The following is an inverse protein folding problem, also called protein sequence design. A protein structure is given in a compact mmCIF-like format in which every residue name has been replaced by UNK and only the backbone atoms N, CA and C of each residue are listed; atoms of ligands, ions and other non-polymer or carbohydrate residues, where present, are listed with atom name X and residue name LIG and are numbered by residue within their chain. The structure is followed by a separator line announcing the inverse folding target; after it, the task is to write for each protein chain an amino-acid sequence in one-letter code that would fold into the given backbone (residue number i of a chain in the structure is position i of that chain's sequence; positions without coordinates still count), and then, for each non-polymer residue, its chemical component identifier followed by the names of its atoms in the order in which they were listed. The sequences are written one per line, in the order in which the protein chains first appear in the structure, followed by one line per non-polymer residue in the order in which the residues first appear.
data_IF_002149742500
#
_entry.id   IF_002149742500
#
_cell.length_a   1.000
_cell.length_b   1.000
_cell.length_c   1.000
_cell.angle_alpha   90.00
_cell.angle_beta   90.00
_cell.angle_gamma   90.00
#
_symmetry.space_group_name_H-M   'P 1'
#
loop_
_entity.id
_entity.type
_entity.pdbx_description
1 polymer ?
#
# COMPACT_ATOMS: atom_id res chain seq x y z
N UNK A 1 42.42 -29.11 -33.55
CA UNK A 1 41.98 -28.00 -33.47
C UNK A 1 41.62 -27.70 -32.03
N UNK A 2 42.62 -26.83 -30.95
CA UNK A 2 43.43 -25.65 -31.41
C UNK A 2 43.39 -24.27 -31.61
N UNK A 3 42.65 -23.44 -30.40
CA UNK A 3 42.68 -22.72 -29.91
C UNK A 3 42.85 -21.59 -30.90
N UNK A 4 41.98 -20.54 -31.30
CA UNK A 4 42.50 -19.23 -31.59
C UNK A 4 42.22 -17.86 -30.35
N UNK A 5 43.12 -17.58 -29.67
CA UNK A 5 43.20 -16.25 -29.29
C UNK A 5 43.39 -15.26 -30.58
N UNK A 6 42.95 -13.57 -30.36
CA UNK A 6 43.15 -12.46 -30.18
C UNK A 6 41.98 -11.51 -30.05
N UNK A 7 42.01 -10.54 -30.31
CA UNK A 7 43.27 -9.53 -29.06
C UNK A 7 42.72 -8.21 -28.66
N UNK A 8 42.93 -7.26 -27.39
CA UNK A 8 42.75 -6.17 -27.31
C UNK A 8 43.36 -5.44 -28.18
N UNK A 9 42.03 -4.44 -28.05
CA UNK A 9 43.11 -2.85 -29.04
C UNK A 9 42.27 -1.73 -27.76
N UNK A 10 42.69 -0.96 -27.38
CA UNK A 10 42.20 0.15 -26.72
C UNK A 10 42.64 1.86 -27.80
N UNK A 11 41.37 2.63 -27.75
CA UNK A 11 42.05 3.61 -27.68
C UNK A 11 41.01 4.81 -27.04
N UNK A 12 42.15 5.16 -26.33
CA UNK A 12 42.05 6.20 -25.24
C UNK A 12 41.73 7.51 -25.94
N UNK A 13 40.66 8.32 -25.22
CA UNK A 13 40.22 9.52 -25.70
C UNK A 13 39.32 10.21 -24.70
N UNK A 14 39.97 10.40 -23.36
CA UNK A 14 39.83 11.84 -22.37
C UNK A 14 39.64 12.81 -22.83
N UNK A 15 38.25 13.02 -22.51
CA UNK A 15 37.79 14.72 -22.58
C UNK A 15 37.13 14.50 -21.25
N UNK A 16 37.63 15.23 -20.15
CA UNK A 16 36.96 15.34 -18.78
C UNK A 16 36.26 16.81 -19.28
N UNK A 17 34.95 16.78 -18.98
CA UNK A 17 34.28 17.92 -18.84
C UNK A 17 33.67 17.48 -17.40
N UNK A 18 33.87 17.84 -16.07
CA UNK A 18 33.16 18.00 -15.06
C UNK A 18 31.93 18.60 -14.81
N UNK A 19 31.09 17.87 -15.13
CA UNK A 19 29.88 18.84 -14.81
C UNK A 19 29.59 18.13 -13.34
N UNK A 20 29.50 18.76 -12.10
CA UNK A 20 29.22 19.02 -11.47
C UNK A 20 27.65 19.58 -11.28
N UNK A 21 26.67 18.58 -11.94
CA UNK A 21 25.37 18.96 -11.62
C UNK A 21 25.00 18.51 -10.77
N UNK A 22 24.58 19.26 -9.54
CA UNK A 22 24.09 19.35 -8.24
C UNK A 22 22.32 18.33 -8.06
N UNK A 23 22.72 17.23 -7.60
CA UNK A 23 21.85 16.57 -7.65
C UNK A 23 20.93 16.69 -6.80
N UNK A 24 18.97 16.99 -7.18
CA UNK A 24 18.38 17.87 -6.68
C UNK A 24 18.32 17.05 -5.29
N UNK A 25 18.92 17.18 -3.93
CA UNK A 25 18.44 16.29 -2.92
C UNK A 25 16.82 16.43 -2.72
N UNK A 26 15.96 15.49 -2.73
CA UNK A 26 14.82 14.44 -2.07
C UNK A 26 14.79 15.07 -0.84
N UNK A 27 14.03 16.12 -0.06
CA UNK A 27 13.81 16.70 0.64
C UNK A 27 12.44 16.09 1.21
N UNK A 28 12.45 15.10 2.16
CA UNK A 28 10.95 14.60 2.97
C UNK A 28 9.99 15.83 2.93
N UNK A 29 10.25 17.12 2.87
CA UNK A 29 9.69 18.45 3.15
C UNK A 29 8.59 18.72 1.66
N UNK A 30 9.04 19.10 0.71
CA UNK A 30 8.89 19.05 -0.09
C UNK A 30 6.98 18.87 -0.67
N UNK A 31 6.68 17.78 -0.80
CA UNK A 31 5.41 16.61 -0.80
C UNK A 31 4.51 17.23 0.86
N UNK A 32 5.48 17.05 1.58
CA UNK A 32 4.39 16.80 3.53
C UNK A 32 4.31 18.68 3.74
N UNK A 33 4.84 19.75 3.04
CA UNK A 33 4.78 20.86 3.67
C UNK A 33 4.50 21.94 2.53
N UNK A 34 3.15 22.59 2.08
CA UNK A 34 3.21 23.31 0.92
C UNK A 34 2.78 24.82 1.81
N UNK A 35 3.38 24.66 3.15
CA UNK A 35 2.88 26.12 4.17
C UNK A 35 3.42 26.29 5.76
N UNK A 36 5.15 26.06 5.28
CA UNK A 36 5.80 26.54 6.49
C UNK A 36 7.01 26.38 5.85
N UNK A 37 8.03 27.82 5.92
CA UNK A 37 8.93 28.13 6.52
C UNK A 37 10.60 26.96 6.70
N UNK A 38 11.25 26.76 5.67
CA UNK A 38 12.31 26.21 5.55
C UNK A 38 13.53 25.65 7.07
N UNK A 39 13.13 24.36 7.40
CA UNK A 39 14.69 23.94 7.92
C UNK A 39 15.21 22.41 7.32
N UNK A 40 16.57 22.83 7.21
CA UNK A 40 17.48 21.88 6.25
C UNK A 40 18.08 21.13 7.13
N UNK A 41 17.74 19.60 7.05
CA UNK A 41 18.24 18.55 7.43
C UNK A 41 19.02 17.43 6.37
N UNK A 42 20.41 17.43 5.73
CA UNK A 42 21.10 16.46 5.05
C UNK A 42 21.21 15.50 5.49
N UNK A 43 20.56 13.91 4.94
CA UNK A 43 21.57 12.75 5.30
C UNK A 43 21.73 12.08 4.28
N UNK A 44 23.09 12.24 3.20
CA UNK A 44 23.13 11.16 2.35
C UNK A 44 24.35 9.94 3.45
N UNK A 45 23.76 9.07 3.37
CA UNK A 45 24.80 8.13 3.99
C UNK A 45 25.77 7.78 2.94
N UNK A 46 27.41 8.28 3.77
CA UNK A 46 28.50 8.16 3.32
C UNK A 46 28.84 6.59 2.32
N UNK A 47 29.65 6.60 1.23
CA UNK A 47 30.11 5.30 0.60
C UNK A 47 31.08 4.91 1.71
N UNK A 48 30.94 3.04 2.13
CA UNK A 48 32.01 2.66 2.78
C UNK A 48 32.11 1.77 1.77
N UNK A 49 33.60 1.33 1.38
CA UNK A 49 33.99 0.74 0.88
C UNK A 49 35.30 0.97 1.98
N UNK A 50 36.37 -0.54 1.84
CA UNK A 50 37.04 -0.81 2.78
C UNK A 50 37.01 -1.37 3.99
N UNK A 51 37.25 -2.11 5.19
CA UNK A 51 38.69 -3.16 4.94
C UNK A 51 38.69 -3.93 6.27
N UNK A 52 39.31 -5.49 5.89
CA UNK A 52 39.33 -6.22 6.92
C UNK A 52 40.92 -5.48 7.41
N UNK A 53 40.90 -5.68 9.02
CA UNK A 53 41.63 -6.31 10.00
C UNK A 53 41.35 -5.76 11.47
N UNK A 54 42.01 -7.16 12.32
CA UNK A 54 41.72 -7.59 13.43
C UNK A 54 43.03 -6.85 14.19
N UNK A 55 42.25 -6.88 15.96
CA UNK A 55 42.88 -6.62 16.77
C UNK A 55 42.13 -5.89 17.98
N UNK A 56 42.67 -6.58 19.14
CA UNK A 56 41.48 -6.52 20.47
C UNK A 56 41.92 -5.43 21.14
N UNK A 57 40.95 -5.00 22.15
CA UNK A 57 40.59 -4.34 23.44
C UNK A 57 41.45 -3.50 23.64
N UNK A 58 40.30 -1.90 24.55
CA UNK A 58 40.46 -1.91 25.42
C UNK A 58 38.80 -0.97 25.51
N UNK A 59 38.47 -0.75 26.98
CA UNK A 59 37.02 -0.08 27.35
C UNK A 59 37.82 1.26 27.48
N UNK A 60 36.70 2.66 27.27
CA UNK A 60 36.46 3.49 28.29
C UNK A 60 35.19 3.90 28.00
N UNK A 61 33.74 4.43 28.58
CA UNK A 61 32.77 5.52 28.53
C UNK A 61 33.53 6.80 28.59
N UNK A 62 33.12 7.33 27.70
CA UNK A 62 32.22 8.88 27.89
C UNK A 62 31.25 9.25 27.21
N UNK A 63 30.14 10.32 27.84
CA UNK A 63 28.88 10.65 27.38
C UNK A 63 29.29 11.49 26.17
N UNK A 64 27.86 11.48 25.55
CA UNK A 64 27.30 12.64 24.35
C UNK A 64 26.15 12.56 23.77
N UNK A 65 25.17 12.71 25.00
CA UNK A 65 23.86 13.40 24.41
C UNK A 65 24.03 14.18 23.31
N UNK A 66 23.99 13.65 21.71
CA UNK A 66 23.90 14.82 21.35
C UNK A 66 22.76 14.39 20.10
N UNK A 67 21.58 15.36 20.79
CA UNK A 67 20.87 16.07 19.48
C UNK A 67 19.75 14.99 18.80
N UNK A 68 18.74 14.48 19.88
CA UNK A 68 17.41 14.14 18.95
C UNK A 68 16.10 15.02 18.91
N UNK A 69 16.55 16.05 18.27
CA UNK A 69 15.67 17.09 17.74
C UNK A 69 14.63 16.74 16.79
N UNK A 70 15.51 16.21 15.40
CA UNK A 70 14.75 16.20 14.38
C UNK A 70 13.72 14.76 14.46
N UNK A 71 13.98 14.06 15.12
CA UNK A 71 13.07 13.26 15.01
C UNK A 71 11.39 13.43 15.30
N UNK A 72 11.58 14.23 16.30
CA UNK A 72 10.34 14.11 16.81
C UNK A 72 9.38 15.20 15.76
N UNK A 73 10.21 16.31 15.55
CA UNK A 73 9.33 17.21 14.14
C UNK A 73 9.24 16.95 13.21
N UNK A 74 9.95 15.55 12.55
CA UNK A 74 9.25 14.83 11.58
C UNK A 74 8.26 14.11 11.98
N UNK A 75 8.22 12.97 13.07
CA UNK A 75 6.80 12.63 13.55
C UNK A 75 5.69 13.44 13.64
N UNK A 76 5.81 14.96 14.05
CA UNK A 76 4.82 16.22 14.25
C UNK A 76 4.24 16.33 12.75
N UNK A 77 4.79 16.29 11.72
CA UNK A 77 4.51 16.53 10.75
C UNK A 77 3.97 15.58 9.98
N UNK A 78 4.27 14.09 9.76
CA UNK A 78 3.52 12.89 9.26
C UNK A 78 2.46 12.73 10.41
N UNK A 79 2.02 13.24 11.64
CA UNK A 79 0.74 13.22 11.81
C UNK A 79 0.01 14.24 11.97
N UNK A 80 0.42 15.31 11.58
CA UNK A 80 -0.52 16.27 11.31
C UNK A 80 -1.17 16.56 9.98
N UNK A 81 -0.26 15.88 8.97
CA UNK A 81 -0.68 15.48 7.56
C UNK A 81 -1.78 14.97 7.31
N UNK A 82 -1.36 13.89 8.08
CA UNK A 82 -1.99 12.33 8.24
C UNK A 82 -3.77 12.81 8.83
N UNK A 83 -3.54 13.09 9.81
CA UNK A 83 -4.84 13.20 10.91
C UNK A 83 -5.55 14.47 9.86
N UNK A 84 -5.06 15.65 9.49
CA UNK A 84 -6.25 16.79 8.62
C UNK A 84 -6.31 16.53 7.29
N UNK A 85 -5.41 15.68 6.45
CA UNK A 85 -5.96 15.04 5.33
C UNK A 85 -7.59 14.27 5.69
N UNK A 86 -7.27 13.34 6.78
CA UNK A 86 -8.35 12.25 7.19
C UNK A 86 -9.58 12.97 7.73
N UNK A 87 -9.79 14.23 8.59
CA UNK A 87 -10.56 15.15 8.87
C UNK A 87 -11.00 15.84 7.82
N UNK A 88 -10.47 16.16 6.90
CA UNK A 88 -11.05 16.74 5.34
C UNK A 88 -11.95 16.14 4.99
N UNK A 89 -11.59 14.67 4.84
CA UNK A 89 -12.22 13.76 4.17
C UNK A 89 -13.47 12.86 5.32
N UNK A 90 -13.84 13.83 6.56
CA UNK A 90 -14.25 13.39 7.24
C UNK A 90 -14.29 12.18 8.10
N UNK A 91 -13.23 11.78 8.29
CA UNK A 91 -12.49 10.67 9.24
C UNK A 91 -11.91 11.27 10.52
N UNK A 92 -12.42 11.04 11.75
CA UNK A 92 -11.55 11.28 12.79
C UNK A 92 -10.87 10.43 13.29
N UNK A 93 -9.68 10.43 13.44
CA UNK A 93 -8.38 9.84 13.76
C UNK A 93 -7.45 9.91 14.62
N UNK A 94 -6.62 9.64 15.74
CA UNK A 94 -5.75 9.94 16.67
C UNK A 94 -4.79 9.26 16.21
N UNK A 95 -3.53 9.42 16.07
CA UNK A 95 -2.03 9.10 15.83
C UNK A 95 -1.79 8.42 16.65
N UNK A 96 -1.36 7.34 17.47
CA UNK A 96 -0.89 6.74 19.05
C UNK A 96 0.34 6.15 18.28
N UNK A 97 0.99 6.08 17.39
CA UNK A 97 2.63 6.00 17.28
C UNK A 97 3.28 6.18 15.70
N UNK A 98 4.34 6.53 15.74
CA UNK A 98 5.13 6.67 14.42
C UNK A 98 6.45 5.89 14.94
N UNK A 99 6.64 4.85 14.11
CA UNK A 99 8.18 4.09 14.07
C UNK A 99 8.89 4.65 12.93
N UNK A 100 10.12 4.98 12.31
CA UNK A 100 10.79 4.96 11.68
C UNK A 100 11.31 3.62 11.70
N UNK A 101 11.28 3.09 9.76
CA UNK A 101 12.00 1.75 9.62
C UNK A 101 13.61 1.89 9.46
N UNK A 102 14.06 1.17 10.65
CA UNK A 102 15.61 0.86 10.29
C UNK A 102 15.90 0.69 9.41
N UNK A 103 16.98 0.71 8.92
CA UNK A 103 17.94 -0.09 7.52
C UNK A 103 19.25 -0.63 8.45
N UNK A 104 19.42 -0.84 9.48
CA UNK A 104 20.97 -1.80 10.16
C UNK A 104 21.11 -2.67 9.37
N UNK A 105 19.82 -4.07 9.12
CA UNK A 105 20.30 -5.02 8.59
C UNK A 105 20.92 -5.23 7.48
N UNK A 106 21.09 -6.34 6.97
CA UNK A 106 21.64 -6.69 5.79
C UNK A 106 20.60 -6.62 4.74
N UNK A 107 19.37 -7.15 4.81
CA UNK A 107 18.59 -7.08 3.89
C UNK A 107 18.11 -6.00 3.88
N UNK A 108 17.29 -5.37 4.74
CA UNK A 108 16.76 -3.66 4.79
C UNK A 108 17.86 -2.80 4.35
N UNK A 109 18.93 -2.87 4.25
CA UNK A 109 20.09 -2.42 3.53
C UNK A 109 19.91 -2.34 1.93
N UNK A 110 19.93 -3.89 1.49
CA UNK A 110 19.87 -4.05 0.44
C UNK A 110 18.81 -3.70 -0.40
N UNK A 111 17.59 -3.78 0.46
CA UNK A 111 16.20 -3.16 0.25
C UNK A 111 16.28 -1.40 -0.23
N UNK A 112 16.72 -1.25 0.08
CA UNK A 112 16.98 0.84 0.47
C UNK A 112 17.74 0.31 -1.10
N UNK A 113 19.07 0.14 -1.26
CA UNK A 113 20.22 0.32 -1.79
C UNK A 113 19.33 -0.01 -3.27
N UNK A 114 18.71 -1.01 -3.80
CA UNK A 114 17.91 -1.15 -4.85
C UNK A 114 16.65 -0.95 -5.10
N UNK A 115 16.01 -0.43 -4.16
CA UNK A 115 15.20 1.58 -4.42
C UNK A 115 16.31 2.85 -5.18
N UNK A 116 17.48 2.67 -4.49
CA UNK A 116 18.20 4.40 -5.03
C UNK A 116 18.90 3.65 -6.01
N UNK A 117 19.05 2.37 -6.71
CA UNK A 117 19.32 2.49 -8.22
C UNK A 117 18.48 2.66 -9.03
N UNK A 118 17.06 1.61 -8.57
CA UNK A 118 16.11 1.74 -9.65
C UNK A 118 16.06 3.39 -9.52
N UNK A 119 15.66 4.41 -8.84
CA UNK A 119 15.28 5.72 -8.80
C UNK A 119 16.01 6.26 -9.41
N UNK A 120 17.64 6.37 -9.49
CA UNK A 120 18.75 6.45 -10.53
C UNK A 120 18.25 6.54 -11.77
N UNK A 121 17.92 4.78 -11.95
CA UNK A 121 17.82 4.65 -13.68
C UNK A 121 15.94 5.16 -14.37
N UNK A 122 15.51 5.61 -12.94
CA UNK A 122 13.84 6.20 -13.52
C UNK A 122 14.54 7.80 -13.68
N UNK A 123 15.37 8.43 -13.25
CA UNK A 123 15.60 9.40 -13.27
C UNK A 123 16.27 9.52 -14.40
N UNK A 124 17.05 8.87 -14.89
CA UNK A 124 18.13 8.90 -16.28
C UNK A 124 17.17 8.68 -17.43
N UNK A 125 16.00 8.11 -17.36
CA UNK A 125 14.89 7.69 -18.08
C UNK A 125 14.31 8.69 -18.53
N UNK A 126 13.53 9.78 -17.59
CA UNK A 126 12.62 10.45 -17.71
C UNK A 126 13.20 11.87 -17.30
N UNK A 127 14.01 12.11 -18.41
CA UNK A 127 15.01 13.71 -18.77
C UNK A 127 15.18 14.13 -17.04
N UNK A 128 15.79 13.74 -16.20
CA UNK A 128 16.14 13.85 -14.61
C UNK A 128 15.06 13.88 -13.40
N UNK A 129 14.41 13.82 -13.57
CA UNK A 129 13.46 13.31 -12.64
C UNK A 129 12.76 11.87 -12.23
N UNK A 130 12.94 11.14 -11.49
CA UNK A 130 12.41 10.13 -10.79
C UNK A 130 11.27 10.34 -10.23
N UNK A 131 10.41 11.24 -10.18
CA UNK A 131 9.00 11.55 -9.88
C UNK A 131 8.58 10.73 -8.37
N UNK A 132 9.73 10.74 -7.13
CA UNK A 132 9.69 10.02 -6.47
C UNK A 132 8.39 11.00 -5.72
N UNK A 133 7.52 10.08 -5.01
CA UNK A 133 6.22 10.59 -4.11
C UNK A 133 6.66 9.93 -2.89
N UNK A 134 5.84 10.38 -2.00
CA UNK A 134 5.38 10.23 -0.70
C UNK A 134 3.77 9.19 -0.73
N UNK A 135 3.59 8.22 -0.42
CA UNK A 135 2.02 7.27 -0.75
C UNK A 135 1.89 6.64 0.51
N UNK A 136 0.93 6.67 0.62
CA UNK A 136 0.16 6.18 2.11
C UNK A 136 -0.33 4.55 1.49
N UNK A 137 -0.07 3.57 2.38
CA UNK A 137 0.01 1.83 2.56
C UNK A 137 -1.34 1.85 3.21
N UNK A 138 -2.05 1.20 3.60
CA UNK A 138 -2.88 0.39 4.89
C UNK A 138 -2.93 -0.69 5.15
N UNK A 139 -3.08 -1.88 5.73
CA UNK A 139 -3.02 -3.08 5.90
C UNK A 139 -3.11 -3.89 7.59
N UNK A 140 -3.02 -5.31 7.43
CA UNK A 140 -3.26 -5.51 8.46
C UNK A 140 -1.63 -5.34 9.24
N UNK A 141 -1.73 -5.45 10.32
CA UNK A 141 -0.27 -5.44 11.32
C UNK A 141 0.45 -6.56 11.10
N UNK A 142 0.07 -7.89 10.94
CA UNK A 142 0.74 -9.36 10.20
C UNK A 142 1.11 -9.32 8.61
N UNK A 143 -0.02 -8.38 7.57
CA UNK A 143 0.66 -8.01 6.49
C UNK A 143 1.58 -6.85 6.70
N UNK A 144 1.82 -6.06 7.36
CA UNK A 144 2.91 -4.86 7.25
C UNK A 144 4.28 -5.81 8.06
N UNK A 145 4.17 -6.13 9.18
CA UNK A 145 5.09 -7.64 9.52
C UNK A 145 5.91 -8.34 8.19
N UNK A 146 5.03 -8.56 7.56
CA UNK A 146 5.53 -9.72 6.32
C UNK A 146 5.77 -9.11 5.48
N UNK A 147 5.30 -7.34 4.94
CA UNK A 147 5.94 -6.82 4.09
C UNK A 147 7.56 -6.13 4.39
N UNK A 148 7.84 -5.38 6.10
CA UNK A 148 8.76 -5.15 6.34
C UNK A 148 9.69 -6.40 6.00
N UNK A 149 9.44 -7.56 6.52
CA UNK A 149 10.46 -9.24 6.23
C UNK A 149 11.08 -9.20 5.41
N UNK A 150 9.77 -9.81 3.85
CA UNK A 150 10.26 -10.02 2.53
C UNK A 150 9.25 -9.44 1.57
N UNK A 151 9.14 -8.27 1.84
CA UNK A 151 8.79 -7.23 1.05
C UNK A 151 7.62 -7.31 0.12
N UNK A 152 6.83 -6.45 -0.39
CA UNK A 152 5.20 -6.56 -0.88
C UNK A 152 5.38 -7.83 -1.57
N UNK A 153 4.23 -8.60 -1.73
CA UNK A 153 3.85 -9.83 -2.38
C UNK A 153 2.82 -9.23 -3.08
N UNK A 154 2.37 -10.45 -4.12
CA UNK A 154 0.96 -10.28 -4.39
C UNK A 154 -0.27 -10.15 -4.19
N UNK A 155 -0.71 -9.05 -4.36
CA UNK A 155 -2.22 -8.99 -3.71
C UNK A 155 -3.53 -10.27 -3.98
N UNK A 156 -3.75 -10.42 -2.95
CA UNK A 156 -4.43 -11.59 -2.77
C UNK A 156 -6.05 -11.82 -3.45
N UNK A 157 -6.43 -9.98 -4.07
CA UNK A 157 -7.66 -9.44 -4.13
C UNK A 157 -7.12 -8.68 -5.59
N UNK A 158 -7.99 -8.73 -6.65
CA UNK A 158 -7.68 -7.99 -7.79
C UNK A 158 -7.82 -6.55 -7.90
N UNK A 159 -7.12 -5.80 -8.23
CA UNK A 159 -6.99 -4.09 -8.26
C UNK A 159 -8.69 -3.61 -8.58
N UNK A 160 -9.17 -2.45 -8.36
CA UNK A 160 -10.19 -1.85 -9.07
C UNK A 160 -9.72 -1.12 -10.35
N UNK A 161 -7.80 -1.33 -10.69
CA UNK A 161 -7.47 -0.32 -11.36
C UNK A 161 -5.91 -1.12 -11.59
N UNK A 162 -5.77 -2.53 -12.48
CA UNK A 162 -5.21 -3.71 -12.66
C UNK A 162 -4.74 -4.31 -11.00
N UNK A 163 -3.14 -4.66 -11.87
CA UNK A 163 -3.01 -5.90 -10.52
C UNK A 163 -1.19 -5.33 -10.38
N UNK A 164 -1.41 -4.90 -8.95
CA UNK A 164 -0.22 -4.27 -8.40
C UNK A 164 -0.71 -3.60 -7.25
N UNK A 165 0.45 -3.32 -6.62
CA UNK A 165 0.56 -2.34 -4.88
C UNK A 165 -0.38 -1.29 -5.61
N UNK A 166 -1.53 -0.58 -4.99
CA UNK A 166 -2.46 0.59 -4.65
C UNK A 166 -1.86 1.24 -3.63
N UNK A 167 -1.33 2.83 -3.65
CA UNK A 167 -0.82 3.43 -2.66
C UNK A 167 -2.20 4.74 -2.85
N UNK A 168 -2.32 5.64 -1.81
CA UNK A 168 -2.89 6.79 -1.86
C UNK A 168 -1.67 7.79 -1.51
N UNK A 169 -2.03 8.94 -2.82
CA UNK A 169 -1.30 10.47 -2.54
C UNK A 169 -1.41 10.67 -0.77
N UNK A 170 -0.40 11.84 -0.34
CA UNK A 170 -0.39 12.17 1.31
C UNK A 170 -1.44 12.73 1.09
N UNK A 171 -2.20 13.33 0.53
CA UNK A 171 -3.27 14.41 0.41
C UNK A 171 -4.66 13.87 0.71
N UNK A 172 -4.64 12.24 0.64
CA UNK A 172 -6.08 11.47 0.27
C UNK A 172 -6.05 10.26 1.16
N UNK A 173 -5.25 10.30 2.03
CA UNK A 173 -5.14 8.71 2.52
C UNK A 173 -6.31 7.89 2.97
N UNK A 174 -7.63 8.34 2.67
CA UNK A 174 -8.61 7.42 2.89
C UNK A 174 -9.07 6.63 2.17
N UNK A 175 -8.45 6.52 1.38
CA UNK A 175 -8.58 5.24 0.16
C UNK A 175 -7.45 4.06 0.71
N UNK A 176 -6.20 4.31 1.59
CA UNK A 176 -5.57 3.43 1.88
C UNK A 176 -5.96 2.90 3.33
N UNK A 177 -7.19 3.39 4.53
CA UNK A 177 -7.15 3.19 5.45
C UNK A 177 -7.45 1.56 5.57
N UNK A 178 -6.90 1.16 6.63
CA UNK A 178 -7.57 -0.62 6.70
C UNK A 178 -8.66 -0.68 7.56
N UNK A 179 -9.52 -0.20 7.44
CA UNK A 179 -11.05 -0.08 8.10
C UNK A 179 -11.52 -1.55 8.38
N UNK A 180 -11.07 -2.26 8.20
CA UNK A 180 -11.42 -3.92 8.60
C UNK A 180 -10.10 -4.38 8.86
N UNK A 181 -8.94 -3.98 8.89
CA UNK A 181 -7.36 -4.19 9.25
C UNK A 181 -6.78 -3.82 11.09
N UNK A 182 -8.32 -3.74 11.74
CA UNK A 182 -7.37 -3.39 13.19
C UNK A 182 -7.22 -3.88 13.84
N UNK A 183 -6.07 -4.33 14.54
CA UNK A 183 -5.65 -5.15 15.39
C UNK A 183 -6.16 -5.09 16.78
N UNK A 184 -5.54 -6.03 17.71
CA UNK A 184 -6.47 -6.54 18.87
C UNK A 184 -6.82 -4.97 19.85
N UNK A 185 -6.01 -4.32 19.90
CA UNK A 185 -6.01 -2.94 20.63
C UNK A 185 -6.99 -1.99 19.66
N UNK A 186 -7.41 -2.68 18.64
CA UNK A 186 -8.23 -1.66 17.80
C UNK A 186 -7.60 -0.88 17.04
N UNK A 187 -6.29 -0.95 17.11
CA UNK A 187 -4.84 -0.17 16.42
C UNK A 187 -5.56 -0.37 14.62
N UNK A 188 -5.32 0.75 13.78
CA UNK A 188 -5.05 0.74 11.99
C UNK A 188 -4.00 1.11 11.98
N UNK A 189 -2.74 0.13 11.36
CA UNK A 189 -1.53 0.63 10.84
C UNK A 189 -1.65 0.63 9.16
N UNK A 190 -0.85 1.55 9.49
CA UNK A 190 -0.29 2.00 8.04
C UNK A 190 1.10 2.32 7.51
N UNK A 191 1.61 2.31 6.34
CA UNK A 191 3.09 2.82 6.17
C UNK A 191 2.84 3.97 5.27
N UNK A 192 4.05 4.62 5.33
CA UNK A 192 4.14 5.76 4.64
C UNK A 192 5.48 5.26 3.89
N UNK A 193 5.30 5.25 2.15
CA UNK A 193 6.43 4.89 1.72
C UNK A 193 6.72 5.94 0.94
N UNK A 194 7.91 5.79 0.22
CA UNK A 194 8.89 6.45 -0.83
C UNK A 194 8.16 5.41 -2.21
N UNK A 195 7.67 6.69 -3.32
CA UNK A 195 7.42 5.33 -4.37
C UNK A 195 7.67 6.48 -5.40
N UNK A 196 8.98 5.63 -6.49
CA UNK A 196 8.95 5.62 -8.21
C UNK A 196 7.93 5.86 -8.94
N UNK A 197 7.43 7.17 -9.14
CA UNK A 197 6.52 7.31 -9.84
C UNK A 197 6.79 7.13 -11.78
N UNK A 198 8.15 7.69 -11.74
CA UNK A 198 8.38 8.20 -13.39
C UNK A 198 7.64 8.41 -13.94
N UNK A 199 7.10 8.18 -15.43
CA UNK A 199 6.00 8.40 -16.13
C UNK A 199 5.04 7.81 -15.73
N UNK A 200 3.58 8.09 -15.39
CA UNK A 200 2.80 7.73 -14.93
C UNK A 200 1.75 7.61 -16.44
N UNK A 201 0.68 6.65 -16.28
CA UNK A 201 -0.44 6.57 -17.38
C UNK A 201 -1.86 6.91 -16.41
N UNK A 202 -2.83 7.08 -17.28
CA UNK A 202 -3.57 7.17 -16.16
C UNK A 202 -4.74 5.65 -16.68
N UNK A 203 -5.18 5.08 -15.80
CA UNK A 203 -5.41 3.46 -15.90
C UNK A 203 -7.05 3.50 -14.89
N UNK A 204 -8.33 3.07 -16.19
CA UNK A 204 -9.44 3.16 -16.08
C UNK A 204 -9.84 2.06 -15.27
N UNK A 205 -11.27 2.49 -14.28
CA UNK A 205 -11.84 1.37 -13.58
C UNK A 205 -11.97 0.47 -14.20
N UNK A 206 -11.80 -0.80 -13.40
CA UNK A 206 -12.04 -1.96 -14.33
C UNK A 206 -10.80 -2.60 -14.96
N UNK A 207 -9.54 -2.05 -15.50
CA UNK A 207 -8.70 -2.41 -15.82
C UNK A 207 -8.07 -3.91 -15.48
N UNK A 208 -7.79 -4.93 -16.58
CA UNK A 208 -7.03 -5.68 -16.13
C UNK A 208 -5.50 -5.78 -16.27
N UNK A 209 -4.71 -4.84 -16.37
CA UNK A 209 -3.69 -4.12 -16.71
C UNK A 209 -2.73 -4.50 -15.47
N UNK A 210 -1.35 -5.55 -16.01
CA UNK A 210 -0.72 -5.99 -14.39
C UNK A 210 0.68 -5.62 -14.91
N UNK A 211 0.87 -4.66 -15.92
CA UNK A 211 2.26 -3.77 -16.22
C UNK A 211 1.89 -2.79 -17.27
N UNK A 212 3.00 -1.68 -17.31
CA UNK A 212 2.42 -0.46 -17.90
C UNK A 212 2.24 -0.67 -19.35
N UNK A 213 1.13 0.01 -19.91
CA UNK A 213 0.24 -0.27 -21.14
C UNK A 213 2.05 -0.23 -22.41
N UNK A 214 2.75 0.43 -22.15
CA UNK A 214 3.95 0.63 -23.39
C UNK A 214 5.37 1.27 -22.11
N UNK A 215 6.10 0.32 -23.09
CA UNK A 215 8.04 0.71 -22.49
C UNK A 215 8.14 2.23 -22.19
N UNK A 216 7.08 3.41 -22.08
CA UNK A 216 7.05 4.67 -22.01
C UNK A 216 6.68 5.21 -20.75
N UNK A 217 6.14 4.40 -20.27
CA UNK A 217 5.41 4.66 -18.74
C UNK A 217 6.00 3.62 -17.45
N UNK A 218 5.85 4.04 -16.55
CA UNK A 218 6.65 3.35 -15.39
C UNK A 218 5.66 2.66 -14.31
N UNK A 219 4.42 3.54 -13.86
CA UNK A 219 3.17 3.56 -13.12
C UNK A 219 1.98 4.00 -13.55
N UNK A 220 1.42 3.35 -12.97
CA UNK A 220 -0.89 4.12 -12.87
C UNK A 220 -1.05 5.13 -11.99
N UNK A 221 -1.51 5.91 -12.35
CA UNK A 221 -2.59 6.47 -11.19
C UNK A 221 -4.24 6.59 -12.02
N UNK A 222 -5.38 6.80 -11.08
CA UNK A 222 -6.13 7.31 -11.48
C UNK A 222 -6.57 8.39 -12.42
N UNK A 223 -6.37 9.13 -11.95
CA UNK A 223 -5.68 10.48 -12.69
C UNK A 223 -4.71 11.49 -12.84
N UNK A 224 -5.04 11.82 -13.96
CA UNK A 224 -3.32 12.63 -14.24
C UNK A 224 -2.82 13.94 -13.26
N UNK A 225 -4.08 14.73 -13.45
CA UNK A 225 -4.06 15.76 -13.24
C UNK A 225 -4.43 16.25 -11.37
N UNK A 226 -5.34 14.97 -10.54
CA UNK A 226 -5.67 15.36 -8.98
C UNK A 226 -5.41 13.70 -8.80
N UNK A 227 -4.39 13.28 -9.25
CA UNK A 227 -4.42 11.79 -8.44
C UNK A 227 -4.86 11.31 -7.20
N UNK A 228 -5.39 10.31 -6.96
CA UNK A 228 -6.53 9.61 -5.61
C UNK A 228 -5.58 8.32 -5.44
N UNK A 229 -5.09 8.02 -6.23
CA UNK A 229 -4.65 6.19 -6.39
C UNK A 229 -3.37 6.46 -7.25
N UNK A 230 -2.41 5.96 -6.71
CA UNK A 230 -0.85 5.19 -6.83
C UNK A 230 -1.02 3.83 -7.51
N UNK A 231 -0.53 3.32 -8.75
CA UNK A 231 -0.45 1.72 -9.02
C UNK A 231 0.74 1.57 -9.01
N UNK A 232 1.58 0.74 -8.37
CA UNK A 232 2.59 0.41 -8.76
C UNK A 232 2.62 -1.51 -9.55
N UNK A 233 3.23 -1.83 -10.71
CA UNK A 233 2.83 -2.91 -11.09
C UNK A 233 3.87 -4.01 -10.84
N UNK A 234 3.16 -5.29 -10.64
CA UNK A 234 3.55 -6.20 -9.86
C UNK A 234 5.11 -6.57 -9.73
N UNK A 235 5.21 -6.52 -11.02
CA UNK A 235 6.82 -6.77 -11.96
C UNK A 235 7.36 -5.61 -11.10
N UNK A 236 7.39 -4.29 -10.45
CA UNK A 236 8.30 -3.24 -9.64
C UNK A 236 8.03 -2.98 -8.25
N UNK A 237 7.10 -3.60 -7.94
CA UNK A 237 6.59 -3.14 -6.53
C UNK A 237 7.85 -2.98 -5.18
N UNK A 238 8.55 -4.39 -5.46
CA UNK A 238 9.98 -4.41 -4.29
C UNK A 238 11.02 -3.74 -4.54
N UNK A 239 11.03 -2.87 -5.73
CA UNK A 239 12.42 -1.95 -5.93
C UNK A 239 11.35 -0.46 -6.17
N UNK A 240 10.33 -0.43 -6.38
CA UNK A 240 9.67 1.15 -6.65
C UNK A 240 8.93 1.43 -5.36
N UNK A 241 9.24 0.70 -3.98
CA UNK A 241 8.32 1.59 -3.25
C UNK A 241 9.34 1.02 -1.93
N UNK A 242 9.26 2.08 -1.47
CA UNK A 242 10.31 1.95 -0.18
C UNK A 242 9.81 2.29 1.32
N UNK A 243 8.98 1.26 2.02
CA UNK A 243 8.76 1.90 3.64
C UNK A 243 9.75 2.27 4.05
N UNK A 244 9.18 3.46 5.15
CA UNK A 244 10.23 4.52 5.42
C UNK A 244 9.47 4.25 7.35
N UNK A 245 8.35 4.49 7.16
CA UNK A 245 7.46 4.94 8.62
C UNK A 245 6.44 3.76 8.96
N UNK A 246 5.99 3.41 9.97
CA UNK A 246 5.07 2.90 10.09
C UNK A 246 3.83 3.65 11.05
N UNK A 247 3.02 3.71 10.62
CA UNK A 247 1.76 4.79 11.84
C UNK A 247 0.86 3.73 11.92
N UNK A 248 0.22 3.66 13.53
CA UNK A 248 -0.48 3.20 13.76
C UNK A 248 -1.65 4.20 14.43
N UNK A 249 -2.73 4.08 14.05
CA UNK A 249 -3.66 5.56 14.68
C UNK A 249 -4.86 4.46 15.02
N UNK A 250 -5.37 5.13 15.76
CA UNK A 250 -6.97 4.66 16.46
C UNK A 250 -7.95 5.93 16.05
N UNK A 251 -9.23 5.25 14.76
CA UNK A 251 -10.72 5.89 15.18
C UNK A 251 -11.06 6.25 16.25
N UNK A 252 -11.78 7.30 16.38
CA UNK A 252 -12.32 8.68 17.36
C UNK A 252 -13.65 7.66 17.28
N UNK A 253 -14.24 7.47 18.46
CA UNK A 253 -15.46 6.75 18.41
C UNK A 253 -16.96 7.13 17.43
N UNK A 254 -17.10 8.40 17.14
CA UNK A 254 -17.78 8.86 16.14
C UNK A 254 -17.86 8.68 14.86
N UNK A 255 -16.38 7.78 14.47
CA UNK A 255 -16.66 7.64 13.11
C UNK A 255 -16.98 5.86 12.97
N UNK A 256 -17.71 4.77 13.96
CA UNK A 256 -18.04 3.97 13.32
C UNK A 256 -18.88 3.74 12.59
N UNK A 257 -19.94 4.67 12.43
CA UNK A 257 -21.09 4.58 11.25
C UNK A 257 -20.19 5.08 9.97
N UNK A 258 -19.38 5.61 9.85
CA UNK A 258 -18.94 6.60 9.02
C UNK A 258 -17.82 5.37 8.43
N UNK A 259 -17.28 4.52 9.10
CA UNK A 259 -16.56 3.25 8.69
C UNK A 259 -17.47 2.65 7.94
N UNK A 260 -18.51 2.17 8.71
CA UNK A 260 -19.45 1.09 7.92
C UNK A 260 -20.40 1.89 6.31
N UNK A 261 -20.30 2.96 6.46
CA UNK A 261 -20.35 4.13 5.14
C UNK A 261 -19.15 3.46 3.81
N UNK A 262 -18.31 4.32 4.84
CA UNK A 262 -17.06 4.23 3.47
C UNK A 262 -16.39 2.56 3.41
N UNK A 263 -16.99 1.41 4.14
CA UNK A 263 -16.70 0.20 3.63
C UNK A 263 -17.69 -0.54 2.69
N UNK A 264 -19.22 0.25 3.03
CA UNK A 264 -19.71 0.13 1.79
C UNK A 264 -19.56 1.11 0.29
N UNK A 265 -19.10 1.81 0.35
CA UNK A 265 -18.36 2.55 -0.87
C UNK A 265 -16.85 2.23 -1.61
N UNK A 266 -16.32 1.27 -0.70
CA UNK A 266 -15.16 0.09 -1.16
C UNK A 266 -16.03 -0.85 -1.95
N UNK A 267 -16.40 -0.53 -3.10
CA UNK A 267 -17.36 -1.56 -3.98
C UNK A 267 -16.74 -2.88 -3.55
N UNK A 268 -16.83 -3.94 -2.70
CA UNK A 268 -16.72 -5.09 -2.91
C UNK A 268 -16.17 -5.73 -4.00
N UNK A 269 -14.83 -6.56 -4.27
CA UNK A 269 -13.84 -6.86 -6.01
C UNK A 269 -14.53 -7.94 -6.03
N UNK A 270 -15.48 -8.11 -5.08
CA UNK A 270 -16.18 -9.54 -5.45
C UNK A 270 -18.10 -9.48 -5.31
N UNK A 271 -19.18 -9.34 -6.48
CA UNK A 271 -20.49 -9.09 -6.58
C UNK A 271 -20.62 -9.91 -5.13
N UNK A 272 -20.79 -8.44 -4.10
CA UNK A 272 -21.18 -9.25 -2.06
C UNK A 272 -22.64 -9.58 -2.45
N UNK A 273 -23.03 -11.01 -2.08
CA UNK A 273 -24.47 -11.07 -1.95
C UNK A 273 -24.57 -10.49 -0.30
N UNK A 274 -25.91 -9.67 -0.23
CA UNK A 274 -25.67 -9.18 1.10
C UNK A 274 -26.47 -10.17 2.17
N UNK A 275 -25.95 -10.68 3.46
CA UNK A 275 -26.14 -11.53 3.91
C UNK A 275 -27.82 -11.82 4.15
N UNK A 276 -28.94 -10.62 4.45
CA UNK A 276 -30.14 -11.54 4.40
C UNK A 276 -30.77 -11.89 2.79
N UNK A 277 -30.14 -11.33 1.69
CA UNK A 277 -30.27 -12.23 0.50
C UNK A 277 -29.69 -13.63 0.47
N UNK A 278 -28.56 -13.79 1.40
CA UNK A 278 -27.90 -14.95 1.43
C UNK A 278 -29.15 -15.97 2.33
N UNK A 279 -29.55 -15.19 3.55
CA UNK A 279 -30.43 -16.73 4.26
C UNK A 279 -31.89 -16.44 3.46
N UNK A 280 -31.85 -15.81 2.47
CA UNK A 280 -33.29 -16.13 1.89
C UNK A 280 -32.65 -16.98 0.85
N UNK A 281 -31.87 -16.56 0.66
CA UNK A 281 -31.90 -18.01 -0.72
C UNK A 281 -31.31 -19.08 0.08
N UNK A 282 -30.53 -19.51 1.40
CA UNK A 282 -30.64 -20.60 1.93
C UNK A 282 -31.68 -20.92 2.59
N UNK A 283 -33.51 -20.02 2.80
CA UNK A 283 -34.12 -20.92 3.43
C UNK A 283 -35.00 -22.04 2.28
N UNK A 284 -34.31 -21.85 1.15
CA UNK A 284 -35.33 -22.66 -0.14
C UNK A 284 -34.71 -23.96 0.23
N UNK A 285 -33.46 -24.68 1.12
CA UNK A 285 -32.79 -25.25 1.29
C UNK A 285 -32.16 -25.87 2.81
N UNK A 286 -32.70 -25.02 3.73
CA UNK A 286 -32.41 -25.71 4.95
C UNK A 286 -34.12 -25.27 5.13
N UNK A 287 -33.76 -26.65 6.88
CA UNK A 287 -35.23 -26.27 7.72
C UNK A 287 -35.25 -24.83 8.35
N UNK A 288 -36.32 -24.66 8.73
CA UNK A 288 -36.28 -23.33 9.53
C UNK A 288 -36.02 -22.75 10.73
N UNK A 289 -35.88 -24.01 11.41
CA UNK A 289 -35.09 -23.76 12.82
C UNK A 289 -33.18 -23.75 12.66
N UNK A 290 -32.95 -24.39 11.21
CA UNK A 290 -31.42 -23.69 11.27
C UNK A 290 -31.36 -22.35 10.54
N UNK A 291 -32.56 -21.97 9.77
CA UNK A 291 -32.77 -20.50 9.23
C UNK A 291 -32.84 -19.78 9.89
N UNK A 292 -33.66 -19.96 11.70
CA UNK A 292 -34.32 -18.98 12.71
C UNK A 292 -32.59 -18.65 13.42
N UNK A 293 -32.09 -20.22 13.65
CA UNK A 293 -30.81 -20.15 14.22
C UNK A 293 -29.80 -19.01 13.43
N UNK A 294 -29.70 -19.48 12.56
CA UNK A 294 -28.77 -18.44 11.40
C UNK A 294 -29.28 -16.80 11.46
N UNK A 295 -30.66 -16.58 11.08
CA UNK A 295 -30.79 -15.47 11.13
C UNK A 295 -30.66 -14.75 12.72
N UNK A 296 -30.51 -15.50 13.95
CA UNK A 296 -30.49 -14.92 15.44
C UNK A 296 -28.60 -15.03 15.37
N UNK A 297 -27.81 -15.62 14.82
CA UNK A 297 -26.61 -15.20 14.48
C UNK A 297 -26.09 -13.82 13.92
N UNK A 298 -27.20 -13.91 12.80
CA UNK A 298 -26.56 -12.72 11.97
C UNK A 298 -27.29 -11.56 12.51
N UNK A 299 -28.38 -11.55 13.25
CA UNK A 299 -29.06 -10.25 14.83
C UNK A 299 -27.89 -9.89 15.69
N UNK A 300 -27.71 -11.11 15.80
CA UNK A 300 -25.99 -10.60 17.38
C UNK A 300 -25.22 -10.09 17.10
N UNK A 301 -24.68 -10.84 15.68
CA UNK A 301 -23.53 -9.90 15.06
C UNK A 301 -24.15 -8.37 14.76
N UNK A 302 -25.33 -7.95 14.45
CA UNK A 302 -25.86 -6.70 14.08
C UNK A 302 -25.85 -5.92 15.09
N UNK A 303 -26.25 -6.99 16.70
CA UNK A 303 -25.93 -6.09 17.69
C UNK A 303 -24.84 -6.29 18.35
N UNK A 304 -23.67 -6.22 17.96
CA UNK A 304 -22.34 -6.32 18.08
C UNK A 304 -22.03 -7.44 19.69
N UNK A 305 -22.89 -8.18 19.59
CA UNK A 305 -23.11 -9.68 20.61
C UNK A 305 -21.83 -10.61 19.96
N UNK A 306 -21.61 -10.75 19.27
CA UNK A 306 -20.92 -11.76 18.42
C UNK A 306 -19.72 -11.02 17.53
N UNK A 307 -18.31 -11.43 17.06
CA UNK A 307 -17.30 -11.18 16.24
C UNK A 307 -17.85 -11.73 14.83
N UNK A 308 -17.28 -11.01 13.82
CA UNK A 308 -17.98 -11.29 12.08
C UNK A 308 -17.16 -12.44 11.76
N UNK A 309 -16.45 -12.81 12.43
CA UNK A 309 -15.42 -14.60 12.07
C UNK A 309 -16.33 -15.28 12.88
N UNK A 310 -17.08 -15.51 14.26
CA UNK A 310 -17.61 -16.14 14.95
C UNK A 310 -19.11 -16.25 13.99
N UNK A 311 -20.02 -15.31 13.74
CA UNK A 311 -20.92 -15.17 13.00
C UNK A 311 -21.00 -16.07 11.57
N UNK A 312 -19.50 -16.08 10.98
CA UNK A 312 -19.02 -17.06 9.91
C UNK A 312 -19.22 -18.20 10.44
N UNK A 313 -18.29 -18.62 11.14
CA UNK A 313 -18.32 -20.11 11.55
C UNK A 313 -18.85 -20.81 11.51
N UNK A 314 -20.46 -20.06 12.88
CA UNK A 314 -21.71 -20.49 13.08
C UNK A 314 -22.28 -20.83 11.48
N UNK A 315 -22.68 -19.95 10.84
CA UNK A 315 -23.09 -20.10 9.77
C UNK A 315 -22.57 -21.24 8.35
N UNK A 316 -21.09 -21.44 8.75
CA UNK A 316 -20.84 -22.25 8.16
C UNK A 316 -20.86 -23.88 8.38
N UNK A 317 -21.14 -23.99 10.18
CA UNK A 317 -21.42 -25.32 10.75
C UNK A 317 -22.53 -25.28 10.30
N UNK A 318 -23.46 -24.89 10.48
CA UNK A 318 -25.42 -24.76 10.27
C UNK A 318 -25.46 -24.92 8.94
N UNK A 319 -25.00 -24.40 7.34
CA UNK A 319 -25.35 -24.40 6.41
C UNK A 319 -24.56 -25.63 5.02
N UNK A 320 -23.17 -25.61 6.08
CA UNK A 320 -22.34 -26.53 5.43
C UNK A 320 -21.47 -25.63 3.76
N UNK A 321 -20.58 -25.40 3.93
CA UNK A 321 -19.75 -25.15 2.79
C UNK A 321 -19.98 -25.56 1.23
N UNK A 322 -20.47 -26.77 1.30
CA UNK A 322 -21.02 -27.14 0.01
C UNK A 322 -21.69 -26.39 -0.75
N UNK A 323 -22.80 -26.12 0.42
CA UNK A 323 -24.35 -25.15 0.02
C UNK A 323 -23.92 -23.24 -0.36
N UNK A 324 -22.87 -23.18 0.63
CA UNK A 324 -22.74 -21.99 0.49
C UNK A 324 -22.15 -21.21 -0.55
N UNK A 325 -21.78 -22.45 -1.11
CA UNK A 325 -20.37 -22.36 -2.45
C UNK A 325 -21.37 -21.93 -3.86
N UNK A 326 -22.77 -23.19 -3.89
CA UNK A 326 -23.69 -23.64 -4.46
C UNK A 326 -24.38 -22.42 -4.44
N UNK A 327 -24.93 -21.67 -3.51
CA UNK A 327 -25.85 -20.54 -3.69
C UNK A 327 -24.74 -19.37 -4.18
N UNK A 328 -23.76 -19.13 -3.37
CA UNK A 328 -22.96 -18.17 -4.00
C UNK A 328 -22.77 -18.11 -5.87
N UNK A 329 -22.18 -19.51 -6.28
CA UNK A 329 -22.05 -19.62 -7.66
C UNK A 329 -23.46 -19.16 -8.26
N UNK A 330 -24.91 -19.95 -7.99
CA UNK A 330 -25.94 -19.38 -8.76
C UNK A 330 -26.35 -18.07 -8.48
N UNK A 331 -25.88 -17.40 -8.00
CA UNK A 331 -26.11 -15.69 -7.21
C UNK A 331 -25.00 -14.97 -8.59
N UNK A 332 -24.01 -15.76 -8.63
CA UNK A 332 -22.54 -15.07 -9.55
C UNK A 332 -22.97 -15.28 -11.15
N UNK A 333 -23.75 -16.34 -11.18
CA UNK A 333 -24.33 -16.82 -12.61
C UNK A 333 -25.90 -15.92 -12.92
N UNK A 334 -26.95 -16.06 -12.19
CA UNK A 334 -27.53 -14.88 -12.22
C UNK A 334 -27.05 -13.64 -12.51
N UNK A 335 -26.65 -12.60 -11.80
CA UNK A 335 -25.86 -11.32 -11.75
C UNK A 335 -25.35 -11.04 -13.06
N UNK A 336 -24.27 -12.13 -13.83
CA UNK A 336 -23.82 -11.80 -15.12
C UNK A 336 -24.93 -12.01 -16.37
N UNK A 337 -26.22 -12.87 -16.15
CA UNK A 337 -27.14 -13.16 -16.99
C UNK A 337 -27.63 -11.91 -17.01
N UNK A 338 -28.22 -10.85 -15.80
CA UNK A 338 -29.08 -9.89 -15.68
C UNK A 338 -28.57 -8.74 -16.50
N UNK A 339 -27.01 -8.42 -16.06
CA UNK A 339 -25.67 -7.34 -16.02
C UNK A 339 -25.92 -7.54 -18.23
N UNK A 340 -25.83 -8.73 -18.79
CA UNK A 340 -25.69 -9.03 -20.33
C UNK A 340 -27.34 -8.36 -20.71
N UNK A 341 -28.18 -8.71 -20.33
CA UNK A 341 -29.22 -8.82 -20.54
C UNK A 341 -29.62 -7.24 -20.27
N UNK A 342 -29.34 -6.47 -19.38
CA UNK A 342 -29.89 -5.29 -19.64
C UNK A 342 -28.72 -4.36 -20.27
N UNK A 343 -27.64 -4.33 -20.67
CA UNK A 343 -26.74 -4.20 -21.72
C UNK A 343 -27.49 -4.32 -23.28
N UNK A 344 -28.36 -5.54 -23.38
CA UNK A 344 -28.82 -5.80 -24.78
C UNK A 344 -29.77 -4.70 -25.35
N UNK A 345 -30.81 -4.49 -24.43
CA UNK A 345 -32.28 -3.56 -24.19
C UNK A 345 -31.50 -1.95 -24.23
N UNK A 346 -30.48 -1.48 -24.04
CA UNK A 346 -30.07 -0.05 -24.36
C UNK A 346 -29.26 -0.05 -25.65
N UNK A 347 -28.99 -1.28 -26.59
CA UNK A 347 -29.21 -1.14 -27.54
C UNK A 347 -30.40 -0.69 -28.51
N UNK A 348 -31.50 -0.87 -27.97
CA UNK A 348 -32.65 -1.24 -28.86
C UNK A 348 -33.91 -0.17 -28.53
N UNK A 349 -33.14 1.01 -27.89
CA UNK A 349 -34.24 2.00 -27.42
C UNK A 349 -33.90 3.25 -27.87
#
# INVERSE_FOLDING_TARGET
MRSERYDDNLISGSNHVSIEKKSTKLTLFGDLLEDSDTVNSNSCPSDCESGVSGGENDRNSDDGAVGNGGGQEIHGIIAKKLVSSLSSSGFDAKVEGIHRIDFSSFTSRAKLQSFCIYSKAVEMKCNGDANVKYAWFGASKTEINAILSHGFSLPTSNGTHGFGVHLSPVDHPIQSLPLDGADEDGLMHMLLCRVIMGKMEAVLGGSGQYNPSCEGFDSGCDDLASPRRYIVWSSRMNTHILPEYVISLKASSYNREKQRKLQLHRVPRSDWMPFPTLIAAMSKFLPREAIESISKHHSDYRKQKVSRHEMIRRVRDIAGDKLLMAIIKSYRSKTKSQLMNRASLRFFS
#
